data_IF_530062414600
#
_entry.id   IF_530062414600
#
_cell.length_a   1.000
_cell.length_b   1.000
_cell.length_c   1.000
_cell.angle_alpha   90.00
_cell.angle_beta   90.00
_cell.angle_gamma   90.00
#
_symmetry.space_group_name_H-M   'P 1'
#
loop_
_entity.id
_entity.type
_entity.pdbx_description
1 polymer ?
#
# COMPACT_ATOMS: atom_id res chain seq x y z
N UNK A 1 -20.77 18.33 -1.01
CA UNK A 1 -20.34 19.09 -2.22
C UNK A 1 -18.95 19.15 -1.64
N UNK A 2 -17.93 18.97 -1.64
CA UNK A 2 -16.56 18.86 -1.02
C UNK A 2 -15.58 20.14 -1.95
N UNK A 3 -14.96 21.00 -1.40
CA UNK A 3 -14.47 21.56 -2.64
C UNK A 3 -12.91 21.76 -2.05
N UNK A 4 -12.19 21.36 -3.04
CA UNK A 4 -11.07 20.54 -3.50
C UNK A 4 -9.68 21.56 -3.69
N UNK A 5 -8.86 21.44 -3.08
CA UNK A 5 -7.31 21.68 -3.16
C UNK A 5 -6.50 20.75 -3.96
N UNK A 6 -6.34 20.69 -5.02
CA UNK A 6 -5.06 19.71 -5.32
C UNK A 6 -3.58 20.28 -4.87
N UNK A 7 -2.66 20.20 -4.44
CA UNK A 7 -0.89 20.48 -4.44
C UNK A 7 -0.39 19.36 -4.91
N UNK A 8 -0.10 20.32 -6.31
CA UNK A 8 0.89 19.53 -7.13
C UNK A 8 0.43 18.96 -8.48
N UNK A 9 0.70 19.66 -9.48
CA UNK A 9 -0.07 19.25 -10.94
C UNK A 9 1.09 18.33 -11.51
N UNK A 10 2.12 17.73 -11.18
CA UNK A 10 2.45 16.56 -11.95
C UNK A 10 2.17 15.41 -11.92
N UNK A 11 2.58 14.47 -12.10
CA UNK A 11 1.87 13.15 -13.28
C UNK A 11 1.04 12.72 -11.65
N UNK A 12 1.46 12.26 -10.92
CA UNK A 12 0.35 11.90 -9.43
C UNK A 12 -1.03 13.13 -9.12
N UNK A 13 -1.07 14.05 -9.57
CA UNK A 13 -1.71 15.10 -9.71
C UNK A 13 -2.94 15.23 -10.31
N UNK A 14 -2.58 14.72 -11.78
CA UNK A 14 -3.61 14.41 -12.99
C UNK A 14 -3.93 13.04 -12.41
N UNK A 15 -3.04 12.24 -12.21
CA UNK A 15 -3.99 10.78 -11.98
C UNK A 15 -5.31 11.00 -10.88
N UNK A 16 -5.04 11.43 -9.78
CA UNK A 16 -5.78 12.01 -8.67
C UNK A 16 -6.79 13.22 -9.25
N UNK A 17 -6.69 13.96 -10.09
CA UNK A 17 -7.83 15.19 -10.88
C UNK A 17 -8.82 13.97 -12.01
N UNK A 18 -8.01 13.17 -12.93
CA UNK A 18 -8.82 12.22 -13.91
C UNK A 18 -9.68 11.29 -12.72
N UNK A 19 -9.33 10.84 -11.43
CA UNK A 19 -10.14 9.93 -10.47
C UNK A 19 -11.48 10.66 -10.18
N UNK A 20 -10.92 12.25 -9.91
CA UNK A 20 -12.20 12.81 -8.94
C UNK A 20 -13.49 13.54 -10.06
N UNK A 21 -12.80 14.01 -11.23
CA UNK A 21 -13.83 14.63 -11.93
C UNK A 21 -14.79 13.20 -12.45
N UNK A 22 -16.68 13.99 -12.31
CA UNK A 22 -17.48 13.05 -12.42
C UNK A 22 -17.59 12.09 -11.41
N UNK A 23 -16.62 11.62 -10.94
CA UNK A 23 -17.00 10.30 -10.45
C UNK A 23 -18.10 10.12 -9.25
N UNK A 24 -18.32 10.98 -8.18
CA UNK A 24 -19.58 11.18 -7.31
C UNK A 24 -20.27 11.77 -7.85
N UNK A 25 -20.13 13.06 -9.00
CA UNK A 25 -20.79 13.69 -9.15
C UNK A 25 -21.03 15.12 -8.56
N UNK A 26 -20.25 15.63 -7.61
CA UNK A 26 -20.84 16.73 -6.36
C UNK A 26 -19.29 17.03 -6.33
N UNK A 27 -18.16 16.66 -6.29
CA UNK A 27 -17.42 17.16 -5.17
C UNK A 27 -16.15 17.91 -6.41
N UNK A 28 -15.41 19.30 -6.31
CA UNK A 28 -15.34 20.05 -7.21
C UNK A 28 -13.26 20.31 -7.12
N UNK A 29 -12.91 20.35 -7.84
CA UNK A 29 -11.45 21.21 -7.55
C UNK A 29 -11.72 21.89 -8.05
N UNK A 30 -10.97 23.07 -7.07
CA UNK A 30 -11.54 24.29 -6.77
C UNK A 30 -10.15 25.27 -6.86
N UNK A 31 -9.14 24.77 -6.95
CA UNK A 31 -7.66 25.01 -6.23
C UNK A 31 -6.58 24.25 -6.79
N UNK A 32 -5.64 24.37 -7.41
CA UNK A 32 -4.32 24.49 -7.95
C UNK A 32 -3.57 25.13 -7.45
N UNK A 33 -2.35 23.96 -6.73
CA UNK A 33 -0.79 24.67 -6.45
C UNK A 33 0.21 24.21 -7.24
N UNK A 34 1.11 24.73 -8.19
CA UNK A 34 2.46 24.28 -8.63
C UNK A 34 3.61 25.12 -8.36
N UNK A 35 4.47 24.90 -8.05
CA UNK A 35 5.81 25.81 -8.14
C UNK A 35 6.04 26.12 -9.13
N UNK A 36 5.78 25.97 -10.55
CA UNK A 36 5.99 26.11 -11.46
C UNK A 36 4.49 26.98 -11.81
N UNK A 37 4.47 28.25 -12.14
CA UNK A 37 3.46 28.84 -13.07
C UNK A 37 2.89 28.17 -14.05
N UNK A 38 3.65 28.01 -15.46
CA UNK A 38 2.92 27.11 -16.35
C UNK A 38 2.55 25.85 -16.13
N UNK A 39 3.02 25.29 -14.94
CA UNK A 39 2.50 24.14 -14.78
C UNK A 39 1.06 24.25 -13.90
N UNK A 40 0.59 25.21 -13.16
CA UNK A 40 -0.47 25.55 -12.94
C UNK A 40 -1.64 26.30 -13.56
N UNK A 41 -0.94 26.90 -14.63
CA UNK A 41 -1.89 27.09 -15.39
C UNK A 41 -2.55 26.34 -16.82
N UNK A 42 -1.61 25.61 -16.82
CA UNK A 42 -1.91 24.23 -18.08
C UNK A 42 -3.32 23.02 -16.99
N UNK A 43 -2.52 22.77 -15.67
CA UNK A 43 -3.21 21.98 -14.98
C UNK A 43 -4.55 23.00 -14.75
N UNK A 44 -5.10 23.92 -14.49
CA UNK A 44 -6.18 24.76 -14.19
C UNK A 44 -6.66 24.28 -15.67
N UNK A 45 -5.94 24.86 -16.74
CA UNK A 45 -7.23 24.29 -18.03
C UNK A 45 -7.36 23.18 -18.15
N UNK A 46 -6.74 22.30 -18.49
CA UNK A 46 -6.72 21.10 -18.69
C UNK A 46 -8.03 20.38 -17.74
N UNK A 47 -8.24 21.14 -17.04
CA UNK A 47 -8.95 20.51 -15.49
C UNK A 47 -10.51 20.93 -15.27
N UNK A 48 -10.13 22.69 -15.45
CA UNK A 48 -11.48 23.76 -15.94
C UNK A 48 -11.48 23.87 -13.93
N UNK A 49 -10.19 24.52 -13.56
CA UNK A 49 -10.17 24.50 -12.50
C UNK A 49 -9.85 26.25 -12.13
N UNK A 50 -11.20 26.73 -11.64
CA UNK A 50 -11.03 28.40 -11.33
C UNK A 50 -9.95 28.78 -11.21
N UNK A 51 -8.85 28.52 -9.84
CA UNK A 51 -8.13 29.21 -9.25
C UNK A 51 -6.55 28.77 -9.39
N UNK A 52 -5.83 28.94 -9.52
CA UNK A 52 -4.26 28.75 -9.30
C UNK A 52 -3.55 29.44 -8.89
N UNK A 53 -2.86 28.73 -7.87
CA UNK A 53 -1.52 29.34 -7.10
C UNK A 53 0.33 28.86 -7.39
N UNK A 54 0.88 29.94 -7.51
CA UNK A 54 2.55 29.70 -7.16
C UNK A 54 3.01 29.22 -5.54
N UNK A 55 1.95 29.82 -4.63
CA UNK A 55 2.08 30.06 -2.86
C UNK A 55 1.46 28.84 -2.08
N UNK A 56 1.87 28.30 -1.66
CA UNK A 56 1.51 27.11 -1.45
C UNK A 56 0.37 27.11 0.29
N UNK A 57 0.66 28.53 0.83
CA UNK A 57 0.02 29.03 1.94
C UNK A 57 -1.15 29.68 1.06
N UNK A 58 -1.03 30.16 0.26
CA UNK A 58 -2.54 31.35 -0.54
C UNK A 58 -3.26 30.08 -0.77
N UNK A 59 -2.75 28.98 -1.85
CA UNK A 59 -3.83 28.02 -2.39
C UNK A 59 -4.49 27.26 -1.00
N UNK A 60 -3.93 26.66 -0.08
CA UNK A 60 -4.21 26.00 1.39
C UNK A 60 -5.37 27.09 1.88
N UNK A 61 -4.92 28.61 1.99
CA UNK A 61 -5.72 29.27 2.82
C UNK A 61 -7.12 29.96 2.20
N UNK A 62 -7.36 29.75 0.74
CA UNK A 62 -8.25 30.00 -0.14
C UNK A 62 -9.43 29.35 0.10
N UNK A 63 -10.84 30.80 0.31
CA UNK A 63 -11.64 30.22 0.76
C UNK A 63 -12.97 29.37 0.63
N UNK A 64 -12.68 28.93 -1.06
CA UNK A 64 -13.14 27.80 -1.73
C UNK A 64 -12.16 26.36 -1.79
N UNK A 65 -10.80 26.70 -0.99
CA UNK A 65 -10.39 25.32 -0.44
C UNK A 65 -11.09 24.38 1.05
N UNK A 66 -11.94 23.57 0.79
CA UNK A 66 -12.42 22.90 2.69
C UNK A 66 -11.40 21.73 2.36
N UNK A 67 -10.99 20.85 1.53
CA UNK A 67 -10.11 19.77 1.75
C UNK A 67 -8.89 19.73 0.82
N UNK A 68 -7.38 19.85 1.26
CA UNK A 68 -6.35 19.58 0.59
C UNK A 68 -5.91 18.01 0.21
N UNK A 69 -5.77 17.75 -1.26
CA UNK A 69 -4.98 16.48 -2.05
C UNK A 69 -3.80 17.18 -1.78
N UNK A 70 -2.99 16.17 -0.73
CA UNK A 70 -1.17 16.49 -1.48
C UNK A 70 -0.25 15.87 -2.19
N UNK A 71 -0.12 16.13 -3.01
CA UNK A 71 0.45 15.29 -4.49
C UNK A 71 1.85 15.52 -4.84
N UNK A 72 2.48 16.12 -3.64
CA UNK A 72 4.08 16.85 -3.86
C UNK A 72 4.79 15.65 -3.61
N UNK A 73 5.96 15.59 -3.86
CA UNK A 73 7.63 15.06 -3.67
C UNK A 73 7.36 15.36 -1.81
N UNK A 74 7.98 13.84 -1.41
CA UNK A 74 7.91 13.56 -0.16
C UNK A 74 8.45 14.51 0.74
N UNK A 75 9.62 15.25 0.56
CA UNK A 75 10.11 16.38 1.64
C UNK A 75 9.27 17.20 1.43
N UNK A 76 7.98 17.38 1.04
CA UNK A 76 7.29 18.55 1.25
C UNK A 76 5.78 18.20 1.46
N UNK A 77 6.25 17.18 2.01
CA UNK A 77 4.88 16.47 2.46
C UNK A 77 4.41 16.99 4.21
N UNK A 78 5.06 17.32 5.13
CA UNK A 78 4.87 17.50 6.63
C UNK A 78 4.78 18.92 6.41
N UNK A 79 5.75 20.14 5.69
CA UNK A 79 5.51 21.74 5.72
C UNK A 79 3.69 21.61 5.41
N UNK A 80 3.38 20.72 4.22
CA UNK A 80 1.75 20.86 3.45
C UNK A 80 1.10 21.06 4.25
N UNK A 81 1.31 19.65 5.24
CA UNK A 81 0.55 19.08 6.71
C UNK A 81 0.10 20.21 7.18
N UNK A 82 1.23 20.72 7.92
CA UNK A 82 1.44 22.22 8.92
C UNK A 82 0.87 22.75 8.15
N UNK A 83 0.47 23.44 7.08
CA UNK A 83 0.01 24.80 6.52
C UNK A 83 -1.44 24.46 6.62
N UNK A 84 -1.62 22.79 6.44
CA UNK A 84 -3.13 22.70 6.44
C UNK A 84 -3.43 22.51 8.07
N UNK A 85 -2.90 22.45 8.91
CA UNK A 85 -3.33 22.15 10.33
C UNK A 85 -3.77 24.00 10.67
N UNK A 86 -2.92 24.68 10.09
CA UNK A 86 -2.41 26.13 10.51
C UNK A 86 -4.50 26.74 10.34
N UNK A 87 -4.26 26.16 8.82
CA UNK A 87 -5.84 27.22 8.11
C UNK A 87 -6.65 25.94 8.51
N UNK A 88 -7.02 24.81 9.37
CA UNK A 88 -8.12 24.17 9.54
C UNK A 88 -8.46 23.49 8.87
N UNK A 89 -7.82 23.13 7.46
CA UNK A 89 -7.95 22.17 6.19
C UNK A 89 -7.83 20.70 6.36
N UNK A 90 -9.16 20.28 5.89
CA UNK A 90 -8.76 18.69 5.59
C UNK A 90 -8.20 18.48 4.92
N UNK A 91 -7.25 17.23 5.12
CA UNK A 91 -6.10 16.72 4.40
C UNK A 91 -6.00 15.59 4.31
N UNK A 92 -5.80 14.82 2.93
CA UNK A 92 -5.38 13.83 2.32
C UNK A 92 -3.74 14.28 1.87
N UNK A 93 -3.37 12.99 2.08
CA UNK A 93 -1.61 12.85 1.79
C UNK A 93 -1.37 11.83 0.87
N UNK A 94 -0.45 11.91 -0.36
CA UNK A 94 -0.50 10.59 -1.14
C UNK A 94 1.02 10.14 0.23
N UNK A 95 0.74 8.91 -0.72
CA UNK A 95 1.94 7.36 -0.55
C UNK A 95 3.69 8.13 -0.79
N UNK A 96 4.44 7.26 0.06
CA UNK A 96 4.50 7.54 1.68
C UNK A 96 4.30 8.34 2.15
N UNK A 97 3.61 8.48 3.23
CA UNK A 97 3.35 9.38 4.30
C UNK A 97 4.30 10.47 4.91
N UNK A 98 5.51 10.02 5.28
CA UNK A 98 6.78 10.55 5.49
C UNK A 98 7.58 9.85 4.98
N UNK A 99 9.07 10.87 5.05
CA UNK A 99 10.60 9.93 4.77
C UNK A 99 10.88 8.91 5.63
N UNK A 100 10.01 9.51 6.61
CA UNK A 100 10.44 8.03 8.33
C UNK A 100 9.00 8.31 9.29
N UNK A 101 9.46 7.10 9.90
CA UNK A 101 8.24 7.29 11.16
C UNK A 101 8.28 8.38 11.78
N UNK A 102 9.27 9.09 11.96
CA UNK A 102 9.10 10.32 13.13
C UNK A 102 8.26 11.71 12.12
N UNK A 103 9.05 11.71 10.95
CA UNK A 103 8.48 12.65 10.18
C UNK A 103 6.37 12.44 10.12
N UNK A 104 6.00 11.14 9.87
CA UNK A 104 4.41 10.48 9.72
C UNK A 104 4.14 10.27 11.00
N UNK A 105 4.56 10.66 12.14
CA UNK A 105 4.19 10.86 13.89
C UNK A 105 3.88 11.87 13.86
N UNK A 106 4.88 13.19 13.47
CA UNK A 106 4.54 14.14 13.99
C UNK A 106 3.57 14.97 13.11
N UNK A 107 3.58 14.69 12.15
CA UNK A 107 1.88 15.50 10.77
C UNK A 107 0.78 14.63 11.11
N UNK A 108 0.84 12.88 11.84
CA UNK A 108 -0.61 12.49 12.83
C UNK A 108 -0.76 13.21 14.03
N UNK A 109 -0.12 13.33 14.33
CA UNK A 109 -0.40 14.05 16.04
C UNK A 109 -0.87 15.57 15.47
N UNK A 110 0.14 16.38 14.78
CA UNK A 110 -0.63 17.71 14.71
C UNK A 110 -1.75 17.67 13.53
N UNK A 111 -2.25 16.59 13.34
CA UNK A 111 -3.83 16.41 12.38
C UNK A 111 -4.60 16.34 13.76
N UNK A 112 -4.37 15.53 14.44
CA UNK A 112 -5.04 15.10 15.33
C UNK A 112 -5.41 16.02 16.78
N UNK A 113 -4.65 16.52 17.23
CA UNK A 113 -4.35 18.05 17.88
C UNK A 113 -5.37 19.41 17.10
N UNK A 114 -5.18 19.37 15.90
CA UNK A 114 -5.94 19.97 15.32
C UNK A 114 -7.03 19.89 15.01
N UNK A 115 -7.51 18.34 15.48
CA UNK A 115 -9.00 18.03 15.39
C UNK A 115 -9.48 18.09 13.73
N UNK A 116 -8.38 18.35 13.08
CA UNK A 116 -8.92 17.97 11.30
C UNK A 116 -9.36 16.58 11.11
N UNK A 117 -9.83 16.35 9.54
CA UNK A 117 -9.71 15.35 9.13
C UNK A 117 -8.56 14.52 8.29
N UNK A 118 -7.54 13.31 8.42
CA UNK A 118 -6.76 13.34 7.40
C UNK A 118 -6.87 12.13 7.04
N UNK A 119 -6.47 11.63 6.11
CA UNK A 119 -6.87 10.71 4.87
C UNK A 119 -5.27 10.22 4.56
N UNK A 120 -4.87 8.82 4.37
CA UNK A 120 -3.73 8.13 3.71
C UNK A 120 -3.67 8.17 2.62
N UNK A 121 -3.69 8.49 1.13
CA UNK A 121 -3.71 7.97 0.00
C UNK A 121 -2.90 6.92 -0.27
N UNK A 122 -3.18 5.64 0.16
CA UNK A 122 -2.55 4.02 -0.29
C UNK A 122 -3.45 3.72 -0.80
N UNK A 123 -3.30 3.96 -2.49
CA UNK A 123 -4.17 3.45 -3.14
C UNK A 123 -4.22 1.55 -3.50
N UNK A 124 -3.62 1.12 -3.59
CA UNK A 124 -3.81 -0.36 -3.83
C UNK A 124 -4.23 -0.82 -2.94
N UNK A 125 -4.29 -0.28 -2.02
CA UNK A 125 -5.44 -1.25 -0.56
C UNK A 125 -6.89 -0.73 -1.26
N UNK A 126 -6.90 0.01 -2.32
CA UNK A 126 -8.49 0.11 -2.51
C UNK A 126 -8.54 -0.41 -4.03
N UNK A 127 -7.87 -1.75 -4.45
CA UNK A 127 -7.92 -2.05 -5.95
C UNK A 127 -8.63 -3.11 -6.14
N UNK A 128 -9.94 -3.05 -6.78
CA UNK A 128 -11.10 -4.20 -6.64
C UNK A 128 -11.08 -5.30 -6.68
N UNK A 129 -9.91 -6.04 -7.03
CA UNK A 129 -9.34 -7.21 -6.84
C UNK A 129 -8.89 -7.60 -5.30
N UNK A 130 -7.89 -6.42 -4.85
CA UNK A 130 -7.73 -6.44 -3.31
C UNK A 130 -8.88 -6.36 -2.32
N UNK A 131 -9.51 -5.37 -2.61
CA UNK A 131 -10.78 -5.26 -1.95
C UNK A 131 -11.69 -6.83 -1.77
N UNK A 132 -11.67 -7.84 -2.89
CA UNK A 132 -12.70 -8.39 -2.88
C UNK A 132 -11.62 -9.51 -1.86
N UNK A 133 -10.45 -9.99 -2.54
CA UNK A 133 -9.36 -10.89 -1.36
C UNK A 133 -9.63 -10.43 0.12
N UNK A 134 -9.34 -8.86 0.36
CA UNK A 134 -9.77 -8.72 2.24
C UNK A 134 -10.84 -9.01 2.47
N UNK A 135 -11.98 -8.59 1.71
CA UNK A 135 -13.77 -9.37 2.42
C UNK A 135 -13.28 -10.81 2.74
N UNK A 136 -12.81 -11.91 1.92
CA UNK A 136 -12.94 -13.02 1.67
C UNK A 136 -12.25 -13.61 2.67
N UNK A 137 -11.00 -13.00 2.82
CA UNK A 137 -9.51 -13.17 4.40
C UNK A 137 -10.51 -12.98 5.55
N UNK A 138 -11.54 -12.12 5.78
CA UNK A 138 -11.94 -11.59 7.17
C UNK A 138 -13.30 -12.00 7.10
N UNK A 139 -14.17 -12.59 5.72
CA UNK A 139 -15.07 -13.49 6.19
C UNK A 139 -14.72 -15.10 6.43
N UNK A 140 -13.47 -15.14 6.55
CA UNK A 140 -12.33 -16.51 7.26
C UNK A 140 -12.68 -17.35 5.85
N UNK A 141 -12.68 -17.09 4.94
CA UNK A 141 -12.52 -18.27 3.80
C UNK A 141 -10.96 -19.10 3.81
N UNK A 142 -10.08 -18.50 4.23
CA UNK A 142 -8.83 -19.04 4.13
C UNK A 142 -8.13 -19.27 5.95
N UNK A 143 -9.20 -19.32 6.95
CA UNK A 143 -8.99 -19.71 8.33
C UNK A 143 -7.93 -18.52 8.42
N UNK A 144 -6.93 -18.82 9.46
CA UNK A 144 -5.95 -17.89 9.93
C UNK A 144 -5.11 -17.53 8.92
N UNK A 145 -4.76 -16.54 8.54
CA UNK A 145 -3.13 -16.07 8.09
C UNK A 145 -2.08 -16.22 8.52
N UNK A 146 -1.49 -17.24 7.95
CA UNK A 146 -0.26 -17.37 7.87
C UNK A 146 1.39 -16.43 7.53
N UNK A 147 1.09 -16.32 6.46
CA UNK A 147 1.73 -15.52 5.27
C UNK A 147 0.93 -14.46 4.20
N UNK A 148 1.54 -13.39 4.34
CA UNK A 148 0.45 -12.45 3.34
C UNK A 148 1.81 -11.68 2.42
N UNK A 149 2.19 -12.13 1.09
CA UNK A 149 3.47 -11.92 0.20
C UNK A 149 2.55 -10.43 -0.64
N UNK A 150 3.37 -9.65 -1.21
CA UNK A 150 3.14 -8.37 -2.01
C UNK A 150 4.26 -8.07 -2.53
N UNK A 151 4.07 -7.95 -3.53
CA UNK A 151 5.30 -8.17 -4.96
C UNK A 151 5.03 -6.72 -5.82
N UNK A 152 5.59 -5.17 -5.34
CA UNK A 152 5.39 -4.33 -6.74
C UNK A 152 6.64 -3.87 -7.53
N UNK A 153 6.83 -4.26 -8.71
CA UNK A 153 8.14 -4.14 -9.50
C UNK A 153 8.03 -3.14 -11.15
N UNK A 154 8.67 -2.02 -11.24
CA UNK A 154 8.47 -1.54 -12.28
C UNK A 154 9.86 -1.12 -12.92
N UNK A 155 9.88 -0.23 -13.82
CA UNK A 155 10.88 0.31 -14.77
C UNK A 155 11.45 1.46 -13.70
N UNK A 156 11.38 1.63 -12.57
CA UNK A 156 11.49 2.96 -11.94
C UNK A 156 10.43 4.64 -11.99
N UNK A 157 10.82 5.08 -11.10
CA UNK A 157 9.85 6.33 -10.96
C UNK A 157 10.22 7.12 -12.42
N UNK A 158 9.10 7.99 -12.44
CA UNK A 158 8.82 8.97 -13.30
C UNK A 158 9.72 10.56 -12.76
N UNK A 159 9.83 10.34 -11.59
CA UNK A 159 9.99 12.34 -11.38
C UNK A 159 11.69 12.20 -11.01
N UNK A 160 12.42 13.40 -11.19
CA UNK A 160 13.54 13.29 -10.79
C UNK A 160 13.84 13.65 -9.36
N UNK A 161 13.34 14.07 -8.47
CA UNK A 161 13.43 13.88 -7.16
C UNK A 161 13.47 12.66 -6.57
N UNK A 162 13.23 11.24 -6.83
CA UNK A 162 13.01 10.53 -6.83
C UNK A 162 14.24 9.78 -6.37
N UNK A 163 15.23 10.00 -7.20
CA UNK A 163 16.54 9.70 -7.51
C UNK A 163 17.94 10.49 -6.33
N UNK A 164 17.15 11.57 -5.38
CA UNK A 164 17.44 12.03 -4.64
C UNK A 164 17.04 11.76 -3.34
N UNK A 165 17.93 10.66 -2.44
CA UNK A 165 18.02 10.35 -1.16
C UNK A 165 17.40 10.73 -0.05
N UNK A 166 17.67 12.29 0.26
CA UNK A 166 17.31 13.39 0.59
C UNK A 166 15.66 13.85 0.86
N UNK A 167 15.12 13.86 -0.66
CA UNK A 167 13.85 14.18 -0.91
C UNK A 167 12.91 12.79 -0.81
N UNK A 168 13.39 11.75 -1.52
CA UNK A 168 12.96 10.63 -1.02
C UNK A 168 12.54 9.97 0.07
N UNK A 169 13.68 9.99 0.30
CA UNK A 169 13.77 9.23 1.70
C UNK A 169 14.39 7.75 1.94
N UNK A 170 14.70 7.60 0.41
CA UNK A 170 14.92 6.05 -0.09
C UNK A 170 14.78 6.08 -1.40
N UNK A 171 14.69 4.70 -1.97
CA UNK A 171 14.96 4.10 -2.88
C UNK A 171 13.24 2.89 -3.44
N UNK A 172 13.53 2.03 -3.81
CA UNK A 172 12.40 1.37 -4.20
C UNK A 172 11.41 1.10 -3.02
N UNK A 173 12.45 0.59 -1.54
CA UNK A 173 11.40 0.11 -0.80
C UNK A 173 10.52 1.85 0.01
N UNK A 174 10.88 2.54 -0.14
CA UNK A 174 10.07 3.78 0.42
C UNK A 174 9.03 4.33 -0.44
N UNK A 175 9.21 3.94 -1.81
CA UNK A 175 8.34 3.97 -2.99
C UNK A 175 7.03 3.30 -3.04
N UNK A 176 7.79 1.66 -3.11
CA UNK A 176 6.76 1.04 -3.22
C UNK A 176 6.90 -0.10 -2.43
N UNK A 177 7.37 -0.05 -1.11
CA UNK A 177 7.44 -1.20 0.38
C UNK A 177 6.33 -0.77 0.67
N UNK A 178 6.02 0.89 0.71
CA UNK A 178 5.01 1.43 1.36
C UNK A 178 3.43 0.59 0.98
N UNK A 179 3.41 0.40 -0.44
CA UNK A 179 2.59 -0.34 -0.55
C UNK A 179 2.24 -2.07 -0.17
N UNK A 180 3.66 -2.39 -0.13
CA UNK A 180 3.42 -4.51 0.18
C UNK A 180 3.80 -4.27 1.57
N UNK A 181 3.74 -3.69 2.21
CA UNK A 181 3.79 -3.62 3.44
C UNK A 181 2.37 -3.53 4.26
N UNK A 182 1.62 -2.27 3.20
CA UNK A 182 0.02 -1.89 3.92
C UNK A 182 -0.47 -3.01 3.42
N UNK A 183 -0.60 -3.48 2.24
CA UNK A 183 -0.81 -4.78 1.72
C UNK A 183 -1.24 -6.04 2.40
N UNK A 184 -0.09 -6.06 3.36
CA UNK A 184 0.51 -7.36 4.08
C UNK A 184 -0.50 -6.87 5.86
N UNK A 185 -0.03 -5.94 6.09
CA UNK A 185 -0.75 -5.86 6.69
C UNK A 185 -2.33 -5.62 7.00
N UNK A 186 -2.87 -5.03 6.19
CA UNK A 186 -4.27 -5.48 6.12
C UNK A 186 -5.11 -6.75 6.14
N UNK A 187 -4.02 -8.04 4.99
CA UNK A 187 -4.24 -9.43 5.43
C UNK A 187 -4.05 -9.79 6.31
N UNK A 188 -3.22 -9.53 6.93
CA UNK A 188 -2.64 -10.17 8.72
C UNK A 188 -3.56 -9.79 9.66
N UNK A 189 -3.39 -8.39 9.50
CA UNK A 189 -4.71 -7.55 10.52
C UNK A 189 -3.96 -6.66 11.19
N UNK A 190 -4.33 -5.14 10.82
CA UNK A 190 -3.65 -3.69 11.16
C UNK A 190 -3.70 -3.71 12.79
N UNK A 191 -4.37 -4.12 13.55
CA UNK A 191 -4.26 -4.26 15.15
C UNK A 191 -3.46 -4.93 15.52
N UNK A 192 -2.35 -6.02 15.10
CA UNK A 192 -1.73 -6.92 14.86
C UNK A 192 -0.16 -6.41 14.95
N UNK A 193 0.95 -6.10 16.20
CA UNK A 193 1.53 -5.29 16.25
C UNK A 193 2.42 -6.48 15.66
N UNK A 194 3.52 -5.24 14.71
CA UNK A 194 4.61 -5.72 13.46
C UNK A 194 6.08 -6.11 14.83
N UNK A 195 6.76 -6.82 14.78
CA UNK A 195 7.57 -6.89 15.94
C UNK A 195 9.33 -6.66 15.37
N UNK A 196 9.17 -7.36 14.09
CA UNK A 196 10.20 -6.96 13.78
C UNK A 196 10.84 -7.37 12.25
N UNK A 197 11.81 -6.99 11.49
CA UNK A 197 11.61 -7.10 10.23
C UNK A 197 13.45 -7.52 9.47
N UNK A 198 13.39 -8.55 8.63
CA UNK A 198 14.58 -8.83 8.09
C UNK A 198 14.54 -8.44 6.92
N UNK A 199 15.56 -7.55 6.71
CA UNK A 199 15.40 -7.18 4.55
C UNK A 199 16.76 -7.49 4.43
N UNK A 200 16.75 -7.74 2.85
CA UNK A 200 17.78 -7.47 2.30
C UNK A 200 17.67 -6.31 1.03
N UNK A 201 18.30 -5.13 0.53
CA UNK A 201 18.58 -4.23 -0.33
C UNK A 201 19.58 -3.85 -1.06
N UNK A 202 20.00 -3.85 -1.92
CA UNK A 202 21.33 -3.38 -3.19
C UNK A 202 20.37 -2.41 -3.93
N UNK A 203 21.84 -2.26 -4.81
CA UNK A 203 21.58 -1.33 -6.00
C UNK A 203 22.47 -1.66 -6.84
N UNK A 204 21.52 -2.42 -7.73
CA UNK A 204 22.54 -3.41 -9.09
C UNK A 204 21.84 -2.89 -10.10
N UNK A 205 21.57 -2.00 -10.43
CA UNK A 205 21.04 -1.47 -11.92
C UNK A 205 21.53 0.20 -11.99
N UNK A 206 20.96 1.12 -11.01
CA UNK A 206 20.65 2.57 -11.13
C UNK A 206 22.04 2.86 -10.49
N UNK A 207 22.40 4.02 -11.15
CA UNK A 207 23.74 4.47 -10.48
C UNK A 207 23.26 5.85 -9.45
N UNK A 208 22.76 5.42 -8.30
CA UNK A 208 21.93 6.02 -7.49
C UNK A 208 22.66 5.97 -6.04
N UNK A 209 22.93 6.37 -4.92
CA UNK A 209 23.27 6.23 -3.44
C UNK A 209 21.70 5.46 -3.10
N UNK A 210 20.92 5.38 -3.02
CA UNK A 210 19.69 4.35 -2.77
C UNK A 210 19.31 3.14 -3.22
N UNK A 211 18.55 2.38 -2.66
CA UNK A 211 18.91 1.05 -2.98
C UNK A 211 17.60 0.95 -4.63
N UNK A 212 18.01 0.19 -5.38
CA UNK A 212 16.57 -0.16 -6.79
C UNK A 212 16.09 -1.57 -6.56
N UNK A 213 16.66 -2.37 -5.69
CA UNK A 213 16.29 -3.56 -5.34
C UNK A 213 15.99 -3.81 -3.77
N UNK A 214 14.90 -4.59 -3.79
CA UNK A 214 14.61 -5.27 -1.85
C UNK A 214 13.68 -6.12 -1.85
N UNK A 215 13.94 -7.32 -0.70
CA UNK A 215 13.03 -8.04 -0.12
C UNK A 215 13.22 -8.15 0.83
N UNK A 216 11.86 -7.97 1.66
CA UNK A 216 12.11 -8.18 3.28
C UNK A 216 11.09 -8.76 4.18
N UNK A 217 10.89 -9.01 5.15
CA UNK A 217 10.17 -9.92 6.11
C UNK A 217 9.81 -9.28 7.23
N UNK A 218 8.43 -9.47 7.58
CA UNK A 218 8.05 -8.47 8.73
C UNK A 218 7.29 -9.78 9.54
N UNK A 219 7.91 -9.91 10.82
CA UNK A 219 7.11 -10.81 12.12
C UNK A 219 6.05 -9.66 12.64
N UNK A 220 5.17 -10.50 12.63
CA UNK A 220 3.80 -10.15 13.71
C UNK A 220 3.88 -10.91 14.85
N UNK A 221 3.42 -10.21 16.28
CA UNK A 221 3.32 -11.12 17.03
C UNK A 221 2.53 -12.17 17.46
N UNK A 222 1.43 -12.08 16.19
CA UNK A 222 0.52 -13.85 16.44
C UNK A 222 1.14 -14.61 15.51
N UNK A 223 2.18 -13.97 15.24
CA UNK A 223 3.18 -15.70 14.46
C UNK A 223 3.26 -15.40 13.09
N UNK A 224 2.50 -14.42 12.26
CA UNK A 224 1.87 -14.19 10.79
C UNK A 224 3.20 -13.67 10.35
N UNK A 225 3.65 -13.96 8.94
CA UNK A 225 4.81 -12.68 8.53
C UNK A 225 4.05 -12.46 7.60
N UNK A 226 4.77 -11.28 7.04
CA UNK A 226 4.62 -10.04 6.06
C UNK A 226 5.61 -10.51 5.18
N UNK A 227 5.89 -10.39 3.83
CA UNK A 227 6.94 -10.55 2.77
C UNK A 227 6.59 -9.05 1.85
N UNK A 228 7.78 -8.41 1.64
CA UNK A 228 7.56 -7.37 0.65
C UNK A 228 8.68 -7.73 -0.15
N UNK A 229 8.28 -7.60 -1.64
CA UNK A 229 9.53 -7.56 -2.70
C UNK A 229 9.06 -6.34 -3.66
N UNK A 230 10.33 -5.50 -3.63
CA UNK A 230 10.37 -4.46 -4.63
C UNK A 230 11.46 -3.84 -5.65
N UNK A 231 11.23 -3.60 -6.75
CA UNK A 231 12.56 -3.14 -7.59
C UNK A 231 11.88 -2.06 -8.92
N UNK A 232 12.80 -1.38 -8.56
CA UNK A 232 12.90 -0.46 -10.57
C UNK A 232 13.56 -1.17 -11.32
N UNK A 233 14.43 -2.48 -11.21
CA UNK A 233 14.58 -2.61 -12.45
C UNK A 233 13.85 -3.68 -13.39
N UNK A 234 12.59 -3.87 -13.07
CA UNK A 234 11.97 -4.83 -13.77
C UNK A 234 12.03 -4.16 -15.15
N UNK A 235 11.84 -5.34 -16.20
CA UNK A 235 11.35 -5.05 -17.41
C UNK A 235 10.04 -5.39 -17.65
N UNK A 236 9.72 -5.04 -18.45
CA UNK A 236 8.49 -5.34 -19.23
C UNK A 236 6.65 -4.68 -18.69
N UNK A 237 7.08 -3.94 -18.24
CA UNK A 237 6.21 -2.51 -17.28
C UNK A 237 5.98 -3.06 -16.40
N UNK A 238 4.85 -2.76 -15.21
CA UNK A 238 4.50 -2.96 -14.24
C UNK A 238 3.84 -4.60 -13.47
N UNK A 239 4.57 -5.13 -12.47
CA UNK A 239 4.20 -6.44 -11.80
C UNK A 239 3.40 -6.23 -10.41
N UNK A 240 1.74 -5.92 -10.32
CA UNK A 240 1.36 -6.40 -8.79
C UNK A 240 0.86 -7.31 -8.38
N UNK A 241 1.39 -8.80 -7.93
CA UNK A 241 1.24 -9.55 -7.13
C UNK A 241 0.86 -9.37 -5.98
N UNK A 242 0.12 -10.41 -5.50
CA UNK A 242 -0.22 -10.56 -3.45
C UNK A 242 -0.32 -11.99 -3.58
N UNK A 243 0.00 -12.23 -2.59
CA UNK A 243 -0.09 -14.12 -1.84
C UNK A 243 -0.54 -14.18 -0.53
N UNK A 244 -1.87 -14.15 -0.09
CA UNK A 244 -2.00 -14.92 1.27
C UNK A 244 -2.71 -16.49 1.18
N UNK A 245 -1.62 -16.55 2.49
CA UNK A 245 -1.51 -17.82 2.72
C UNK A 245 -2.64 -18.35 4.07
N UNK A 246 -3.40 -19.48 4.34
CA UNK A 246 -4.18 -19.54 5.39
C UNK A 246 -4.13 -21.14 6.21
N UNK A 247 -4.52 -21.19 7.04
CA UNK A 247 -4.46 -22.63 7.41
C UNK A 247 -5.38 -23.52 6.67
N UNK A 248 -6.40 -23.05 5.80
CA UNK A 248 -7.85 -23.37 5.14
C UNK A 248 -7.61 -22.95 3.82
N UNK A 249 -6.82 -21.88 3.40
CA UNK A 249 -6.55 -22.14 1.51
C UNK A 249 -6.01 -21.10 1.45
N UNK A 250 -5.34 -20.36 0.40
CA UNK A 250 -4.41 -19.64 -0.61
C UNK A 250 -5.15 -18.49 -1.96
N UNK A 251 -4.59 -17.25 -1.51
CA UNK A 251 -5.28 -16.66 -3.07
C UNK A 251 -4.22 -16.02 -2.95
N UNK A 252 -4.61 -15.83 -4.72
CA UNK A 252 -3.42 -15.22 -5.39
C UNK A 252 -3.87 -14.01 -6.46
N UNK A 253 -3.73 -12.88 -6.29
CA UNK A 253 -3.93 -11.26 -6.66
C UNK A 253 -2.88 -11.39 -7.94
N UNK A 254 -3.60 -11.08 -9.25
CA UNK A 254 -2.43 -10.32 -10.13
C UNK A 254 -3.45 -9.06 -10.76
N UNK A 255 -2.72 -7.92 -10.06
CA UNK A 255 -3.49 -6.61 -10.24
C UNK A 255 -3.59 -6.27 -11.59
N UNK A 256 -1.87 -6.45 -12.60
CA UNK A 256 -1.38 -5.83 -13.43
C UNK A 256 -1.18 -6.53 -14.54
N UNK A 257 -0.41 -6.90 -14.72
CA UNK A 257 -0.13 -7.93 -15.79
C UNK A 257 -0.60 -9.13 -16.19
N UNK A 258 -1.31 -9.04 -17.40
CA UNK A 258 -2.05 -11.04 -17.78
C UNK A 258 -3.25 -10.60 -17.18
N UNK A 259 -4.04 -9.58 -16.88
CA UNK A 259 -5.71 -9.33 -16.09
C UNK A 259 -6.66 -9.75 -17.82
N UNK A 260 -6.52 -9.92 -18.49
CA UNK A 260 -7.13 -10.77 -19.69
C UNK A 260 -7.36 -10.34 -20.80
N UNK A 261 -6.32 -8.71 -21.27
CA UNK A 261 -6.40 -8.15 -22.49
C UNK A 261 -5.04 -8.38 -22.22
N UNK A 262 -4.37 -8.75 -23.24
CA UNK A 262 -3.20 -8.87 -24.14
C UNK A 262 -3.45 -8.40 -25.81
N UNK A 263 -2.37 -7.65 -25.79
CA UNK A 263 -1.95 -7.46 -27.54
C UNK A 263 -0.37 -7.64 -27.75
N UNK A 264 -0.52 -8.43 -28.83
CA UNK A 264 1.01 -8.22 -29.77
C UNK A 264 0.83 -7.67 -31.30
N UNK A 265 1.54 -6.21 -30.94
CA UNK A 265 1.42 -5.37 -32.05
C UNK A 265 3.19 -5.32 -32.63
N UNK A 266 3.62 -5.76 -34.23
CA UNK A 266 4.94 -4.95 -34.28
C UNK A 266 5.13 -3.92 -34.90
N UNK A 267 3.71 -2.96 -34.67
CA UNK A 267 3.80 -1.61 -35.27
C UNK A 267 3.64 -0.96 -34.11
N UNK A 268 3.79 0.49 -34.36
CA UNK A 268 3.99 1.24 -33.03
C UNK A 268 2.63 1.49 -32.72
N UNK A 269 2.01 1.82 -30.94
CA UNK A 269 1.01 2.22 -30.80
C UNK A 269 1.21 3.68 -30.22
N UNK A 270 0.40 4.51 -30.74
CA UNK A 270 0.34 5.69 -31.02
C UNK A 270 -0.51 6.24 -29.65
N UNK A 271 0.07 7.53 -28.75
CA UNK A 271 0.02 7.81 -27.22
C UNK A 271 0.03 6.88 -26.10
N UNK A 272 -0.64 7.11 -25.21
CA UNK A 272 -0.31 6.48 -23.42
C UNK A 272 -1.12 5.24 -23.78
N UNK A 273 -0.64 4.26 -23.29
CA UNK A 273 -1.22 2.88 -23.29
C UNK A 273 -1.50 2.27 -22.14
N UNK A 274 -0.90 2.13 -21.42
CA UNK A 274 -0.66 2.22 -19.52
C UNK A 274 0.44 2.90 -18.77
N UNK A 275 0.29 3.18 -17.50
CA UNK A 275 1.71 3.24 -17.04
C UNK A 275 2.93 2.60 -17.11
N UNK A 276 3.83 2.55 -16.75
CA UNK A 276 5.36 2.28 -16.53
C UNK A 276 5.25 1.57 -18.14
N UNK A 277 4.46 1.30 -19.49
CA UNK A 277 5.09 0.45 -20.84
C UNK A 277 6.33 1.02 -21.27
N UNK A 278 7.03 0.26 -21.11
CA UNK A 278 8.24 0.41 -21.95
C UNK A 278 8.73 0.45 -23.49
N UNK A 279 7.96 0.01 -24.17
CA UNK A 279 7.82 -0.36 -25.33
C UNK A 279 6.34 -0.23 -26.27
N UNK A 280 6.37 0.87 -27.23
CA UNK A 280 4.69 0.67 -27.90
C UNK A 280 4.91 -0.41 -28.87
N UNK A 281 6.07 -1.32 -29.23
CA UNK A 281 5.31 -2.42 -29.91
C UNK A 281 6.05 -3.72 -29.44
N UNK A 282 5.64 -4.97 -29.49
CA UNK A 282 5.75 -6.18 -29.22
C UNK A 282 4.67 -6.81 -28.55
N UNK A 283 4.42 -7.53 -27.12
CA UNK A 283 3.23 -7.90 -25.90
C UNK A 283 3.46 -6.71 -25.58
N UNK A 284 1.83 -5.94 -25.32
CA UNK A 284 1.37 -4.91 -24.74
C UNK A 284 0.36 -5.30 -23.77
N UNK A 285 0.24 -4.67 -22.71
CA UNK A 285 -0.89 -4.98 -21.24
C UNK A 285 -1.87 -3.96 -21.33
N UNK A 286 -2.49 -3.54 -22.09
CA UNK A 286 -3.85 -2.40 -21.80
C UNK A 286 -4.43 -2.58 -20.56
N UNK A 287 -4.55 -1.81 -20.15
CA UNK A 287 -5.78 -1.87 -18.72
C UNK A 287 -7.15 -0.54 -19.07
N UNK A 288 -8.41 -1.89 -18.86
CA UNK A 288 -9.42 -0.71 -19.25
C UNK A 288 -9.44 0.82 -18.46
N UNK A 289 -9.74 0.66 -17.36
CA UNK A 289 -10.06 1.61 -16.75
C UNK A 289 -8.71 1.90 -15.56
N UNK A 290 -8.04 2.18 -15.50
CA UNK A 290 -6.27 2.80 -15.09
C UNK A 290 -6.61 2.66 -13.35
N UNK A 291 -7.16 4.51 -13.23
CA UNK A 291 -7.82 4.88 -12.74
C UNK A 291 -8.78 3.81 -11.10
N UNK A 292 -9.56 2.91 -12.00
CA UNK A 292 -10.21 2.43 -11.04
C UNK A 292 -9.92 1.22 -10.76
N UNK A 293 -8.71 0.45 -11.28
CA UNK A 293 -7.87 -0.93 -11.24
C UNK A 293 -6.66 -0.90 -9.99
N UNK A 294 -6.48 0.44 -10.45
CA UNK A 294 -5.10 0.68 -9.55
C UNK A 294 -5.88 1.52 -7.85
N UNK A 295 -7.13 1.34 -7.71
CA UNK A 295 -7.90 1.73 -6.59
C UNK A 295 -8.19 3.22 -6.19
N UNK A 296 -7.58 4.54 -6.88
CA UNK A 296 -7.51 5.59 -6.88
C UNK A 296 -9.25 5.68 -6.87
N UNK A 297 -9.85 6.18 -7.29
CA UNK A 297 -11.49 5.96 -7.63
C UNK A 297 -12.10 5.36 -6.45
N UNK A 298 -12.40 4.45 -5.69
CA UNK A 298 -12.54 3.74 -4.96
C UNK A 298 -12.07 4.29 -3.13
N UNK A 299 -10.62 4.38 -3.41
CA UNK A 299 -9.65 5.45 -2.21
C UNK A 299 -10.50 6.99 -2.24
N UNK A 300 -10.33 7.67 -2.93
CA UNK A 300 -11.64 9.07 -3.14
C UNK A 300 -13.18 9.10 -2.13
N UNK A 301 -13.72 7.79 -3.06
CA UNK A 301 -14.95 7.26 -2.35
C UNK A 301 -15.28 7.57 -1.24
N UNK A 302 -13.80 6.51 -0.43
CA UNK A 302 -14.18 6.10 0.84
C UNK A 302 -13.90 7.39 1.94
N UNK A 303 -12.44 8.11 1.28
CA UNK A 303 -12.25 9.06 2.19
C UNK A 303 -13.11 10.09 2.35
N UNK A 304 -13.94 10.53 1.18
CA UNK A 304 -15.11 11.85 1.49
C UNK A 304 -16.42 11.39 2.02
N UNK A 305 -16.60 9.85 1.82
CA UNK A 305 -17.80 9.20 2.91
C UNK A 305 -17.48 9.64 4.02
N UNK A 306 -16.15 8.75 4.54
CA UNK A 306 -15.43 8.69 6.05
C UNK A 306 -15.46 10.64 6.36
N UNK A 307 -14.84 11.35 5.38
CA UNK A 307 -15.23 13.24 6.04
C UNK A 307 -16.65 13.56 6.05
N UNK A 308 -17.34 13.55 4.98
CA UNK A 308 -18.97 13.68 5.22
C UNK A 308 -19.93 12.93 6.29
N UNK A 309 -19.34 11.69 7.02
CA UNK A 309 -20.51 11.21 8.22
C UNK A 309 -19.19 11.05 9.11
N UNK A 310 -18.34 11.85 9.70
CA UNK A 310 -16.93 12.22 10.40
C UNK A 310 -16.75 11.00 11.04
N UNK A 311 -16.43 10.01 10.29
CA UNK A 311 -15.72 8.67 10.24
C UNK A 311 -14.49 8.30 9.92
N UNK A 312 -13.53 7.72 10.65
CA UNK A 312 -12.09 7.50 9.69
C UNK A 312 -12.29 6.46 8.51
N UNK A 313 -11.54 6.51 7.48
CA UNK A 313 -11.14 6.07 6.34
C UNK A 313 -10.53 4.80 6.35
N UNK A 314 -10.57 4.02 5.53
CA UNK A 314 -10.03 2.70 5.51
C UNK A 314 -8.42 2.57 6.06
N UNK A 315 -7.93 3.81 4.97
CA UNK A 315 -6.45 4.30 5.34
C UNK A 315 -6.26 5.49 5.77
N UNK A 316 -5.69 5.85 6.99
CA UNK A 316 -5.25 7.22 7.91
C UNK A 316 -4.31 7.05 7.81
N UNK A 317 -3.77 8.43 8.43
CA UNK A 317 -2.43 8.92 9.02
C UNK A 317 -1.41 8.16 9.65
N UNK A 318 -2.09 7.55 10.86
CA UNK A 318 -1.65 6.76 11.60
C UNK A 318 -1.16 5.19 10.56
N UNK A 319 -2.15 4.78 9.87
CA UNK A 319 -1.49 3.45 8.78
C UNK A 319 -0.06 3.94 8.25
N UNK A 320 -0.57 5.41 7.78
CA UNK A 320 1.13 5.73 7.38
C UNK A 320 2.32 5.99 8.40
N UNK A 321 2.14 6.27 9.44
CA UNK A 321 2.71 6.10 10.28
C UNK A 321 3.52 4.61 10.54
N UNK A 322 2.92 3.68 10.61
CA UNK A 322 2.92 2.42 11.03
C UNK A 322 3.84 1.83 10.21
N UNK A 323 3.43 1.87 8.25
CA UNK A 323 4.26 2.02 7.36
C UNK A 323 6.04 2.53 7.49
N UNK A 324 5.88 3.38 7.88
CA UNK A 324 6.91 4.34 8.02
C UNK A 324 7.87 3.30 8.88
N UNK A 325 6.93 2.91 10.18
CA UNK A 325 7.80 2.53 11.33
C UNK A 325 8.96 1.26 10.80
N UNK A 326 7.78 0.36 9.71
CA UNK A 326 8.57 -0.68 8.88
C UNK A 326 9.43 -0.48 8.32
N UNK A 327 9.61 0.51 7.55
CA UNK A 327 10.44 0.96 6.65
C UNK A 327 11.77 0.99 7.18
N UNK A 328 11.38 1.97 8.59
CA UNK A 328 13.09 2.46 9.24
C UNK A 328 13.65 1.01 9.35
N UNK A 329 12.83 0.25 10.15
CA UNK A 329 13.71 -1.19 10.56
C UNK A 329 14.00 -2.26 9.34
N UNK A 330 13.28 -1.25 8.26
CA UNK A 330 13.90 -2.65 6.93
C UNK A 330 15.36 -1.89 6.83
N UNK A 331 15.60 -1.26 6.66
CA UNK A 331 16.54 0.13 6.20
C UNK A 331 17.78 -0.44 7.43
N UNK A 332 17.37 -0.29 8.35
CA UNK A 332 18.57 -0.75 9.51
C UNK A 332 18.53 -1.81 9.66
N UNK A 333 17.54 -2.96 9.38
CA UNK A 333 18.23 -4.62 8.83
C UNK A 333 18.84 -4.67 7.56
N UNK A 334 18.52 -4.33 6.69
CA UNK A 334 19.75 -4.23 5.29
C UNK A 334 20.91 -3.78 5.47
N UNK A 335 21.65 -2.72 6.77
CA UNK A 335 22.96 -2.18 7.45
C UNK A 335 23.03 -2.92 8.32
N UNK A 336 22.78 -3.53 8.91
CA UNK A 336 22.90 -4.54 9.88
C UNK A 336 22.97 -5.98 9.84
N UNK A 337 22.25 -6.30 8.59
CA UNK A 337 22.10 -7.63 8.24
C UNK A 337 21.50 -8.39 9.12
N UNK A 338 20.81 -8.50 10.67
CA UNK A 338 19.76 -9.03 11.75
C UNK A 338 18.48 -8.65 11.15
N UNK A 339 17.79 -9.25 12.08
CA UNK A 339 16.31 -8.61 12.41
C UNK A 339 17.02 -7.82 13.27
N UNK A 340 15.80 -6.28 12.85
CA UNK A 340 15.90 -5.50 13.79
C UNK A 340 14.50 -5.03 14.35
N UNK A 341 14.02 -5.18 15.29
CA UNK A 341 12.63 -4.28 16.13
C UNK A 341 12.51 -3.11 15.25
N UNK A 342 11.12 -3.21 15.27
CA UNK A 342 10.04 -2.32 14.55
C UNK A 342 9.40 -1.25 15.75
N UNK A 343 10.27 0.03 16.02
CA UNK A 343 9.97 1.05 16.95
C UNK A 343 8.80 1.47 16.73
N UNK A 344 7.39 1.59 17.36
CA UNK A 344 6.16 2.06 17.37
C UNK A 344 5.79 2.65 18.74
N UNK A 345 6.19 3.61 19.41
CA UNK A 345 6.01 4.04 20.64
C UNK A 345 4.74 4.55 21.03
N UNK A 346 3.77 5.10 19.84
CA UNK A 346 2.52 5.03 19.96
C UNK A 346 1.72 4.09 19.02
N UNK A 347 2.20 2.65 19.83
CA UNK A 347 0.93 1.86 19.09
C UNK A 347 -0.16 1.66 19.47
N UNK A 348 -1.24 1.53 19.27
CA UNK A 348 -2.52 1.67 18.78
C UNK A 348 -3.70 0.48 18.97
N UNK A 349 -2.66 -0.73 18.65
CA UNK A 349 -3.22 -1.64 18.10
C UNK A 349 -2.99 -2.83 19.37
N UNK A 350 -3.94 -4.34 19.11
CA UNK A 350 -3.32 -5.35 20.35
C UNK A 350 -2.11 -5.70 20.86
N UNK A 351 -1.93 -5.80 21.81
CA UNK A 351 -0.63 -5.93 22.69
C UNK A 351 -0.88 -7.42 23.48
N UNK A 352 0.06 -8.33 23.17
CA UNK A 352 0.26 -9.61 24.17
C UNK A 352 -0.90 -11.03 23.13
N UNK A 353 -0.68 -10.61 21.74
CA UNK A 353 -1.08 -11.60 21.19
C UNK A 353 -0.38 -12.87 20.53
N UNK A 354 -0.54 -13.91 21.36
CA UNK A 354 0.27 -14.71 21.44
C UNK A 354 0.43 -15.63 19.66
N UNK A 355 1.02 -16.49 19.26
CA UNK A 355 0.95 -17.31 18.30
C UNK A 355 0.31 -18.43 18.72
N UNK A 356 -0.74 -18.94 18.13
CA UNK A 356 -1.57 -20.05 18.91
C UNK A 356 -0.66 -21.46 18.93
N UNK A 357 -1.32 -22.18 19.27
CA UNK A 357 -0.91 -23.47 19.78
C UNK A 357 -0.66 -24.23 18.48
N UNK A 358 0.65 -24.82 17.60
CA UNK A 358 0.59 -25.98 16.39
C UNK A 358 -0.14 -27.16 16.98
N UNK A 359 -0.46 -27.62 18.33
CA UNK A 359 -0.86 -29.04 18.59
C UNK A 359 -2.59 -28.96 18.96
N UNK A 360 -2.74 -29.85 17.70
CA UNK A 360 -4.06 -29.89 17.83
C UNK A 360 -4.56 -31.10 18.08
N UNK A 361 -5.53 -31.60 19.29
CA UNK A 361 -5.76 -32.64 20.08
C UNK A 361 -6.42 -33.41 19.07
N UNK A 362 -5.89 -34.72 18.81
CA UNK A 362 -7.02 -36.22 18.31
C UNK A 362 -7.44 -36.77 19.08
N UNK A 363 -6.57 -37.21 20.12
CA UNK A 363 -7.18 -38.02 21.11
C UNK A 363 -6.20 -37.97 22.35
N UNK A 364 -6.36 -38.51 23.74
CA UNK A 364 -5.93 -38.37 25.13
C UNK A 364 -4.65 -38.97 24.68
N UNK A 365 -4.09 -39.31 23.81
CA UNK A 365 -2.51 -39.99 23.51
C UNK A 365 -1.94 -39.05 22.11
N UNK A 366 -2.70 -38.85 21.10
CA UNK A 366 -1.95 -38.63 20.17
C UNK A 366 -2.41 -36.64 19.79
N UNK A 367 -1.23 -36.01 19.03
CA UNK A 367 -1.56 -34.91 18.36
C UNK A 367 -2.30 -35.31 16.62
N UNK A 368 -3.03 -34.36 16.09
CA UNK A 368 -3.34 -34.43 15.15
C UNK A 368 -2.16 -33.88 13.45
N UNK A 369 -1.80 -34.66 12.88
CA UNK A 369 -0.64 -33.91 12.22
C UNK A 369 -1.07 -33.30 11.04
N UNK A 370 -2.16 -34.45 10.36
CA UNK A 370 -2.80 -34.20 9.26
C UNK A 370 -3.82 -35.29 9.12
N UNK A 371 -4.63 -34.33 8.12
CA UNK A 371 -6.40 -35.31 8.17
C UNK A 371 -6.56 -35.14 6.32
N UNK A 372 -6.87 -36.04 5.61
CA UNK A 372 -6.92 -36.64 3.84
C UNK A 372 -7.88 -37.35 3.64
N UNK A 373 -8.82 -37.12 3.02
CA UNK A 373 -9.82 -37.92 2.39
C UNK A 373 -9.16 -38.44 1.18
N UNK A 374 -8.81 -39.84 1.07
CA UNK A 374 -8.39 -40.63 -0.26
C UNK A 374 -9.41 -40.65 -1.17
N UNK A 375 -8.84 -40.97 -2.43
CA UNK A 375 -9.75 -41.23 -4.02
C UNK A 375 -10.82 -41.66 -3.57
N UNK A 376 -10.61 -43.26 -2.71
CA UNK A 376 -11.64 -44.35 -2.87
C UNK A 376 -12.37 -43.95 -1.37
N UNK A 377 -12.39 -42.58 -1.02
CA UNK A 377 -13.13 -42.21 -0.23
C UNK A 377 -13.20 -42.51 1.64
N UNK A 378 -12.10 -43.22 1.66
CA UNK A 378 -11.70 -43.87 2.76
C UNK A 378 -10.92 -42.47 3.80
N UNK A 379 -10.96 -42.16 5.20
CA UNK A 379 -10.13 -41.34 5.46
C UNK A 379 -8.84 -41.94 6.26
N UNK A 380 -7.68 -40.78 6.10
CA UNK A 380 -6.31 -41.04 6.45
C UNK A 380 -6.11 -39.75 7.40
N UNK A 381 -5.36 -40.32 8.97
CA UNK A 381 -5.11 -39.82 9.48
C UNK A 381 -3.38 -39.67 9.78
N UNK A 382 -2.93 -38.97 10.50
CA UNK A 382 -1.10 -38.94 10.53
C UNK A 382 -1.45 -38.32 11.77
N UNK A 383 -0.75 -39.20 12.94
CA UNK A 383 -0.85 -38.60 14.19
C UNK A 383 0.44 -39.08 14.56
N UNK A 384 0.76 -38.14 15.56
CA UNK A 384 1.86 -37.92 16.78
C UNK A 384 1.45 -38.23 18.12
N UNK A 385 2.36 -39.31 18.49
CA UNK A 385 2.13 -39.87 19.82
C UNK A 385 2.72 -38.51 21.19
N UNK A 386 2.30 -38.23 21.59
CA UNK A 386 2.22 -37.34 23.09
C UNK A 386 3.37 -37.25 23.74
N UNK A 387 3.52 -38.55 24.10
CA UNK A 387 5.01 -38.73 24.72
C UNK A 387 6.12 -39.50 24.12
N UNK A 388 6.13 -40.70 22.99
CA UNK A 388 6.55 -40.94 22.70
C UNK A 388 7.23 -39.91 21.34
N UNK A 389 6.72 -39.14 20.80
CA UNK A 389 6.87 -38.47 19.86
C UNK A 389 6.54 -39.43 18.44
N UNK A 390 6.49 -40.77 18.45
CA UNK A 390 6.12 -41.43 16.99
C UNK A 390 4.76 -40.98 16.58
N UNK A 391 5.32 -41.17 15.41
CA UNK A 391 4.45 -41.12 13.96
C UNK A 391 3.42 -41.76 13.59
N UNK A 392 2.11 -42.30 13.69
CA UNK A 392 1.07 -42.96 13.33
C UNK A 392 0.41 -42.90 12.24
N UNK A 393 0.28 -43.43 11.47
CA UNK A 393 -0.44 -43.58 10.30
C UNK A 393 -1.83 -44.18 11.04
N UNK A 394 -3.77 -43.96 10.93
CA UNK A 394 -4.15 -44.76 10.51
C UNK A 394 -5.45 -44.36 9.48
N UNK A 395 -5.89 -45.45 8.71
CA UNK A 395 -6.69 -45.12 7.92
C UNK A 395 -7.86 -45.89 7.96
N UNK A 396 -9.82 -44.92 7.92
CA UNK A 396 -10.80 -45.63 8.35
C UNK A 396 -11.51 -45.64 7.11
N UNK A 397 -11.95 -47.08 6.84
CA UNK A 397 -12.16 -47.37 5.63
C UNK A 397 -13.78 -46.72 5.72
N UNK A 398 -14.42 -46.03 4.64
CA UNK A 398 -15.74 -45.23 4.27
C UNK A 398 -16.81 -46.26 4.82
#
# INVERSE_FOLDING_TARGET
>A
MIKLCILGGGFIGRFYAESLIGRRGKDEVKVIYARREETAVRFAKDYNVPHYFTDMEAAIAHPETEMVIIALPNYVHEEAVHLCVKHKKAVLCTKPLGRTAEEALRMTQACEEAGIFAGYLEDLCYTPKFSKSLASVKAGAIGRVLWAKSRETHPGPHSDWFWDMEKAGGGAIVDMGCHCIEISRNFIGKDILPVEVMCWADTQVKPIDAEDHAIGLVKYENGAIGQFEVSWTFRGGMDLRDEVMGTEGTIWVNSWLRTGFEMFTSGNTDGYLVEKAESSSGWQFPVGDEAHELGYTSMFIDMFEAYEKGTKPQETFYDGYVVNAIIDAAYKSAKTKLWEPVSLPEWRGQTGVTKPSVYTEYDAEHWLIKEELLPNGDKKVILKNKVSNEILEKVTLK
#
